data_IF_988980059285
#
_entry.id   IF_988980059285
#
_cell.length_a   1.000
_cell.length_b   1.000
_cell.length_c   1.000
_cell.angle_alpha   90.00
_cell.angle_beta   90.00
_cell.angle_gamma   90.00
#
_symmetry.space_group_name_H-M   'P 1'
#
loop_
_entity.id
_entity.type
_entity.pdbx_description
1 polymer ?
#
# COMPACT_ATOMS: atom_id res chain seq x y z
N UNK A 1 -1.32 -1.37 -11.37
CA UNK A 1 -1.42 -0.29 -10.45
C UNK A 1 0.12 -0.92 -9.82
N UNK A 2 0.94 0.32 -9.13
CA UNK A 2 1.98 0.05 -8.60
C UNK A 2 1.53 -0.39 -6.59
N UNK A 3 2.28 -0.99 -6.11
CA UNK A 3 1.56 -1.79 -4.77
C UNK A 3 1.60 -0.35 -3.87
N UNK A 4 2.55 0.25 -3.85
CA UNK A 4 2.28 1.81 -2.90
C UNK A 4 1.28 2.41 -3.62
N UNK A 5 0.73 2.84 -4.91
CA UNK A 5 -0.19 3.12 -4.96
C UNK A 5 -1.74 2.59 -4.53
N UNK A 6 -1.43 1.41 -4.60
CA UNK A 6 -2.42 0.57 -4.38
C UNK A 6 -3.19 0.29 -2.57
N UNK A 7 -1.53 0.57 -1.58
CA UNK A 7 -2.38 0.72 -0.23
C UNK A 7 -2.46 2.09 0.10
N UNK A 8 -1.95 3.32 -0.94
CA UNK A 8 -2.40 4.70 -0.63
C UNK A 8 -4.01 4.97 -0.69
N UNK A 9 -4.26 4.26 -1.97
CA UNK A 9 -5.65 4.55 -2.32
C UNK A 9 -6.63 3.95 -0.84
N UNK A 10 -6.01 2.59 -0.68
CA UNK A 10 -6.97 2.39 0.38
C UNK A 10 -6.78 2.91 1.54
N UNK A 11 -5.93 3.79 2.20
CA UNK A 11 -5.85 4.84 3.19
C UNK A 11 -6.58 5.52 2.74
N UNK A 12 -6.48 6.94 1.22
CA UNK A 12 -7.40 7.32 1.03
C UNK A 12 -8.56 7.37 1.00
N UNK A 13 -9.08 6.14 0.28
CA UNK A 13 -10.65 5.98 0.52
C UNK A 13 -11.13 5.83 2.11
N UNK A 14 -9.93 5.80 2.87
CA UNK A 14 -10.82 5.52 4.47
C UNK A 14 -10.41 7.01 5.16
N UNK A 15 -10.35 7.62 4.20
CA UNK A 15 -10.06 9.39 4.74
C UNK A 15 -9.23 9.50 5.77
N UNK A 16 -7.66 8.74 5.88
CA UNK A 16 -6.42 8.07 6.90
C UNK A 16 -5.90 9.52 6.36
N UNK A 17 -5.53 9.55 5.41
CA UNK A 17 -4.29 10.61 4.76
C UNK A 17 -5.20 11.30 3.85
N UNK A 18 -4.43 12.65 3.15
CA UNK A 18 -5.27 13.86 3.07
C UNK A 18 -5.26 13.57 1.33
N UNK A 19 -4.43 12.64 0.50
CA UNK A 19 -3.94 12.36 -0.56
C UNK A 19 -3.37 11.40 -1.21
N UNK A 20 -2.93 11.29 -2.09
CA UNK A 20 -2.50 9.68 -3.36
C UNK A 20 -1.09 9.77 -2.59
N UNK A 21 0.24 11.53 -3.22
CA UNK A 21 1.20 11.47 -2.62
C UNK A 21 1.56 11.15 -1.30
N UNK A 22 0.88 11.83 -0.60
CA UNK A 22 0.82 11.50 1.10
C UNK A 22 0.62 10.15 1.20
N UNK A 23 0.16 9.37 0.73
CA UNK A 23 0.20 7.91 1.20
C UNK A 23 1.11 7.41 0.57
N UNK A 24 1.45 7.24 -0.91
CA UNK A 24 2.70 6.69 -1.07
C UNK A 24 4.11 7.05 -0.44
N UNK A 25 4.28 8.03 -0.33
CA UNK A 25 5.59 8.85 0.43
C UNK A 25 5.89 7.97 1.93
N UNK A 26 4.26 8.14 2.04
CA UNK A 26 3.91 6.85 3.35
C UNK A 26 4.39 5.72 3.78
N UNK A 27 4.28 4.96 2.38
CA UNK A 27 3.94 3.62 2.75
C UNK A 27 5.70 3.60 2.12
N UNK A 28 6.21 4.26 1.26
CA UNK A 28 7.62 4.24 1.30
C UNK A 28 8.46 4.24 2.58
N UNK A 29 8.63 5.29 3.20
CA UNK A 29 8.90 5.63 4.25
C UNK A 29 8.91 4.28 5.27
N UNK A 30 7.36 4.02 6.02
CA UNK A 30 7.44 2.68 6.48
C UNK A 30 8.30 1.70 5.72
N UNK A 31 8.14 1.58 4.54
CA UNK A 31 8.57 -0.16 3.88
C UNK A 31 10.66 0.59 4.19
N UNK A 32 11.40 1.80 4.06
CA UNK A 32 12.75 1.60 4.48
C UNK A 32 13.03 1.61 5.94
N UNK A 33 11.98 1.77 6.77
CA UNK A 33 12.36 1.54 8.58
C UNK A 33 11.70 -0.03 9.00
N UNK A 34 10.78 -0.65 8.07
CA UNK A 34 10.86 -1.95 8.42
C UNK A 34 10.93 -3.06 8.01
N UNK A 35 11.76 -2.28 6.36
CA UNK A 35 12.48 -3.66 5.71
C UNK A 35 13.26 -3.06 5.07
N UNK A 36 14.63 -2.54 5.67
CA UNK A 36 15.77 -2.01 5.77
C UNK A 36 17.06 -2.73 4.56
N UNK A 37 16.74 -3.86 4.76
CA UNK A 37 17.45 -4.72 3.77
C UNK A 37 16.87 -5.13 2.21
N UNK A 38 15.61 -4.57 2.09
CA UNK A 38 14.88 -5.02 0.68
C UNK A 38 14.78 -3.55 -0.20
N UNK A 39 15.13 -3.69 -1.58
CA UNK A 39 15.10 -2.08 -2.32
C UNK A 39 13.33 -1.96 -2.67
N UNK A 40 12.89 -0.66 -2.44
CA UNK A 40 11.58 -0.62 -2.58
C UNK A 40 11.29 -0.73 -3.63
N UNK A 41 12.03 -0.17 -4.76
CA UNK A 41 11.90 -0.13 -5.78
C UNK A 41 11.31 -1.49 -6.65
N UNK A 42 12.19 -2.41 -6.17
CA UNK A 42 12.21 -3.73 -6.56
C UNK A 42 10.79 -4.50 -5.84
N UNK A 43 10.60 -4.32 -4.72
CA UNK A 43 9.36 -4.66 -4.35
C UNK A 43 7.97 -3.58 -4.92
N UNK A 44 8.17 -2.70 -5.22
CA UNK A 44 6.97 -1.79 -5.93
C UNK A 44 6.86 -1.84 -7.68
N UNK A 45 6.26 -2.98 -7.81
CA UNK A 45 5.86 -3.34 -9.03
C UNK A 45 4.37 -3.36 -8.91
N UNK A 46 3.53 -3.47 -10.63
CA UNK A 46 2.80 -3.58 -10.84
C UNK A 46 1.87 -4.60 -10.27
N UNK A 47 0.79 -4.29 -9.79
CA UNK A 47 -0.14 -5.45 -9.66
C UNK A 47 -1.26 -5.44 -10.32
N UNK A 48 -1.72 -6.80 -10.98
CA UNK A 48 -3.00 -6.91 -11.74
C UNK A 48 -4.21 -6.25 -11.14
N UNK A 49 -5.06 -6.20 -12.49
CA UNK A 49 -6.12 -5.20 -11.88
C UNK A 49 -7.40 -5.82 -11.04
N UNK A 50 -7.29 -7.51 -11.23
CA UNK A 50 -8.60 -8.30 -10.44
C UNK A 50 -7.70 -7.84 -8.99
N UNK A 51 -6.54 -8.07 -8.39
CA UNK A 51 -5.83 -7.80 -7.19
C UNK A 51 -6.25 -6.77 -6.82
N UNK A 52 -5.96 -5.71 -7.36
CA UNK A 52 -6.46 -3.65 -7.32
C UNK A 52 -7.66 -3.96 -6.73
N UNK A 53 -8.97 -4.10 -7.49
CA UNK A 53 -10.24 -4.48 -7.29
C UNK A 53 -10.17 -5.47 -5.74
N UNK A 54 -9.98 -6.54 -5.22
CA UNK A 54 -9.97 -6.96 -4.46
C UNK A 54 -9.78 -6.81 -3.25
N UNK A 55 -8.41 -5.82 -3.03
CA UNK A 55 -8.19 -4.82 -1.91
C UNK A 55 -8.73 -3.68 -1.73
N UNK A 56 -9.25 -2.72 -2.77
CA UNK A 56 -9.77 -1.59 -2.96
C UNK A 56 -11.31 -1.92 -2.09
N UNK A 57 -11.97 -2.99 -2.76
CA UNK A 57 -13.36 -3.24 -2.09
C UNK A 57 -12.77 -3.66 -0.73
N UNK A 58 -11.77 -4.92 -0.17
CA UNK A 58 -11.65 -4.73 0.90
C UNK A 58 -11.57 -4.23 2.36
N UNK A 59 -10.79 -3.17 2.04
CA UNK A 59 -10.43 -2.04 2.63
C UNK A 59 -11.64 -1.05 3.34
N UNK A 60 -12.46 -1.13 2.17
CA UNK A 60 -13.65 0.06 2.65
C UNK A 60 -14.56 0.13 3.82
N UNK A 61 -14.30 1.15 4.31
CA UNK A 61 -15.05 1.29 5.84
C UNK A 61 -14.23 0.80 6.48
N UNK A 62 -12.83 0.64 6.84
CA UNK A 62 -11.64 -0.07 7.39
C UNK A 62 -11.24 1.17 8.32
N UNK A 63 -11.91 1.12 9.52
CA UNK A 63 -11.07 1.93 10.77
C UNK A 63 -9.44 2.08 11.25
N UNK A 64 -8.78 1.01 10.99
CA UNK A 64 -7.59 0.92 10.46
C UNK A 64 -6.93 0.23 9.46
N UNK A 65 -6.01 0.92 8.73
CA UNK A 65 -4.92 -0.16 8.17
C UNK A 65 -3.54 -0.23 8.46
N UNK A 66 -2.77 -1.73 8.54
CA UNK A 66 -1.80 -1.55 8.66
C UNK A 66 -0.44 -1.58 7.95
N UNK A 67 0.21 -0.24 7.46
CA UNK A 67 0.54 -0.64 6.24
C UNK A 67 1.59 -1.47 6.25
N UNK A 68 2.59 -1.49 7.30
CA UNK A 68 3.50 -2.57 7.43
C UNK A 68 3.43 -4.32 7.05
N UNK A 69 1.99 -4.53 7.59
CA UNK A 69 1.17 -5.90 7.47
C UNK A 69 1.00 -6.25 5.62
N UNK A 70 0.20 -4.72 5.64
CA UNK A 70 -0.24 -5.05 4.47
C UNK A 70 1.06 -4.64 3.25
N UNK A 71 2.17 -4.02 3.53
CA UNK A 71 3.24 -4.48 2.41
C UNK A 71 3.83 -5.67 2.51
N UNK A 72 3.44 -6.60 3.44
CA UNK A 72 4.22 -8.05 3.81
C UNK A 72 2.92 -8.89 2.84
N UNK A 73 1.87 -8.69 2.74
CA UNK A 73 0.62 -9.15 2.30
C UNK A 73 0.75 -9.06 0.96
N UNK A 74 1.57 -7.87 0.48
CA UNK A 74 2.13 -8.05 -0.79
C UNK A 74 3.01 -8.29 -1.41
N UNK A 75 4.08 -9.11 -0.78
CA UNK A 75 5.24 -9.20 -1.04
C UNK A 75 5.33 -10.98 -2.17
N UNK A 76 4.32 -11.53 -2.05
CA UNK A 76 4.92 -12.33 -3.14
C UNK A 76 3.57 -12.27 -4.34
N UNK A 77 3.13 -10.80 -4.39
CA UNK A 77 2.16 -10.67 -5.83
C UNK A 77 3.22 -9.91 -6.68
#
# INVERSE_FOLDING_TARGET
>A
MLKSTLIAKCLLQCRMIPNLGTGENAVESIFREYFPRHSFSQWNTHLPDNVVNFYLKASKGSDTIRVDSFIKELWDL
#
